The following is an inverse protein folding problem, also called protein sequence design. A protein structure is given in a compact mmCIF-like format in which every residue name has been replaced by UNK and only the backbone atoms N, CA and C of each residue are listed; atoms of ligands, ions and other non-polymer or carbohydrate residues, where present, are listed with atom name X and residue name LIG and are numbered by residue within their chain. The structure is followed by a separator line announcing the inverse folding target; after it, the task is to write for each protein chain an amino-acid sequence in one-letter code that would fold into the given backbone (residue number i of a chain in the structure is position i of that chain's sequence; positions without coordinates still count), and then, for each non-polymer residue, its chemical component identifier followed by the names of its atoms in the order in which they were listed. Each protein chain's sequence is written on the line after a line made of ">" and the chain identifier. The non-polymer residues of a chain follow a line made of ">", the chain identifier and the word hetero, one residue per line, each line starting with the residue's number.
data_IF_879366404958
#
_entry.id   IF_879366404958
#
_cell.length_a   1.000
_cell.length_b   1.000
_cell.length_c   1.000
_cell.angle_alpha   90.00
_cell.angle_beta   90.00
_cell.angle_gamma   90.00
#
_symmetry.space_group_name_H-M   'P 1'
#
loop_
_entity.id
_entity.type
_entity.pdbx_description
1 polymer ?
#
# COMPACT_ATOMS: atom_id res chain seq x y z
N UNK A 1 6.14 -14.88 -18.58
CA UNK A 1 5.57 -13.26 -18.52
C UNK A 1 4.90 -12.85 -17.33
N UNK A 2 6.48 -12.20 -16.45
CA UNK A 2 6.35 -11.40 -14.97
C UNK A 2 5.56 -10.62 -15.60
N UNK A 3 4.54 -10.73 -14.30
CA UNK A 3 3.11 -9.23 -14.31
C UNK A 3 3.93 -8.12 -13.40
N UNK A 4 4.62 -6.99 -14.34
CA UNK A 4 5.33 -5.81 -13.74
C UNK A 4 4.21 -4.59 -12.98
N UNK A 5 2.53 -5.22 -12.35
CA UNK A 5 1.97 -4.54 -13.01
C UNK A 5 1.62 -3.78 -11.39
N UNK A 6 1.80 -4.28 -10.59
CA UNK A 6 1.22 -3.48 -9.24
C UNK A 6 1.72 -1.95 -8.46
N UNK A 7 3.09 -2.15 -9.33
CA UNK A 7 3.80 -0.59 -8.40
C UNK A 7 3.57 0.51 -9.56
N UNK A 8 2.48 0.37 -10.65
CA UNK A 8 2.37 1.15 -11.74
C UNK A 8 1.48 2.24 -11.11
N UNK A 9 0.56 1.65 -10.38
CA UNK A 9 -1.06 2.40 -10.41
C UNK A 9 -1.67 3.67 -9.52
N UNK A 10 -0.86 3.81 -8.69
CA UNK A 10 -0.64 4.29 -7.68
C UNK A 10 -0.23 5.94 -8.14
N UNK A 11 0.56 5.85 -8.73
CA UNK A 11 1.19 7.14 -9.07
C UNK A 11 0.60 8.26 -9.97
N UNK A 12 -0.93 7.71 -10.28
CA UNK A 12 -1.64 8.67 -11.37
C UNK A 12 -3.10 9.39 -10.63
N UNK A 13 -3.06 9.78 -9.73
CA UNK A 13 -4.25 10.46 -9.19
C UNK A 13 -3.91 12.01 -8.71
N UNK A 14 -3.08 12.24 -8.98
CA UNK A 14 -2.48 13.87 -8.75
C UNK A 14 -1.40 14.40 -9.69
N UNK A 15 -2.32 14.12 -11.04
CA UNK A 15 -1.60 15.65 -12.05
C UNK A 15 -2.49 15.87 -13.14
N UNK A 16 -2.99 17.20 -12.30
CA UNK A 16 -3.92 18.38 -13.27
C UNK A 16 -3.83 19.76 -12.61
N UNK A 17 -3.55 20.31 -13.13
CA UNK A 17 -3.85 21.92 -12.91
C UNK A 17 -2.43 22.80 -13.32
N UNK A 18 -2.36 23.57 -14.04
CA UNK A 18 -1.93 24.85 -14.59
C UNK A 18 -0.65 24.97 -13.98
N UNK A 19 -0.19 25.44 -15.55
CA UNK A 19 0.82 26.51 -16.00
C UNK A 19 0.41 28.00 -15.98
N UNK A 20 1.17 28.88 -15.41
CA UNK A 20 1.09 30.21 -15.62
C UNK A 20 2.47 30.83 -15.48
N UNK A 21 3.24 31.02 -16.46
CA UNK A 21 4.05 32.18 -17.03
C UNK A 21 4.24 33.70 -16.18
N UNK A 22 5.67 33.82 -16.16
CA UNK A 22 5.59 35.47 -16.06
C UNK A 22 7.40 35.43 -16.24
N UNK A 23 7.86 36.19 -17.20
CA UNK A 23 9.04 36.09 -17.65
C UNK A 23 9.55 38.09 -17.02
N UNK A 24 10.59 38.14 -16.66
CA UNK A 24 11.10 39.48 -16.70
C UNK A 24 12.42 39.48 -16.39
N UNK A 25 13.28 39.66 -17.21
CA UNK A 25 14.69 40.57 -17.82
C UNK A 25 16.00 40.81 -16.54
N UNK A 26 16.91 40.51 -16.82
CA UNK A 26 18.01 40.78 -16.45
C UNK A 26 18.44 42.16 -16.69
N UNK A 27 19.50 42.93 -16.47
CA UNK A 27 20.15 43.42 -16.95
C UNK A 27 21.81 43.03 -16.03
N UNK A 28 22.95 43.69 -16.90
CA UNK A 28 24.49 42.92 -16.77
C UNK A 28 25.54 43.55 -15.95
N UNK A 29 26.66 42.73 -15.96
CA UNK A 29 27.93 43.27 -16.07
C UNK A 29 28.65 44.26 -14.48
N UNK A 30 29.56 43.16 -14.38
CA UNK A 30 30.80 43.77 -14.27
C UNK A 30 32.00 42.36 -13.89
N UNK A 31 32.89 42.58 -14.50
CA UNK A 31 34.24 41.39 -14.70
C UNK A 31 35.07 42.04 -13.31
N UNK A 32 35.31 40.93 -12.08
CA UNK A 32 36.40 41.30 -11.74
C UNK A 32 37.18 39.39 -11.65
N UNK A 33 38.07 39.60 -12.27
CA UNK A 33 38.66 38.44 -12.24
C UNK A 33 39.30 38.02 -10.83
N UNK A 34 39.53 36.90 -10.36
CA UNK A 34 39.63 36.43 -8.87
C UNK A 34 40.68 35.28 -9.13
N UNK A 35 41.40 35.11 -8.26
CA UNK A 35 43.13 33.95 -8.73
C UNK A 35 42.86 32.72 -8.34
N UNK A 36 43.35 31.73 -9.31
CA UNK A 36 43.42 30.50 -9.15
C UNK A 36 43.08 29.83 -7.97
N UNK A 37 41.82 29.23 -7.49
CA UNK A 37 41.57 28.29 -6.63
C UNK A 37 41.93 26.93 -6.73
N UNK A 38 43.04 26.20 -6.23
CA UNK A 38 43.08 25.02 -5.90
C UNK A 38 42.17 23.86 -6.22
N UNK A 39 41.98 23.12 -7.05
CA UNK A 39 41.03 22.08 -6.93
C UNK A 39 41.11 20.97 -5.69
N UNK A 40 40.15 21.46 -5.59
CA UNK A 40 39.23 20.18 -4.14
C UNK A 40 39.66 18.71 -4.67
N UNK A 41 39.75 17.91 -4.17
CA UNK A 41 39.57 16.69 -4.24
C UNK A 41 38.30 16.31 -5.05
N UNK A 42 37.77 15.41 -5.89
CA UNK A 42 36.51 15.35 -6.49
C UNK A 42 36.26 14.15 -5.78
N UNK A 43 35.22 14.86 -4.65
CA UNK A 43 34.44 13.54 -4.02
C UNK A 43 34.06 12.22 -4.60
N UNK A 44 34.81 11.45 -4.34
CA UNK A 44 33.80 10.25 -5.08
C UNK A 44 32.63 9.97 -5.31
N UNK A 45 31.62 9.62 -6.39
CA UNK A 45 30.38 9.12 -6.45
C UNK A 45 29.94 8.42 -5.19
N UNK A 46 28.70 8.77 -4.65
CA UNK A 46 28.54 7.88 -4.01
C UNK A 46 28.26 6.22 -4.79
N UNK A 47 29.38 5.32 -4.26
CA UNK A 47 28.62 3.83 -4.49
C UNK A 47 27.42 3.66 -4.21
N UNK A 48 26.04 2.74 -5.19
CA UNK A 48 24.93 2.27 -4.93
C UNK A 48 25.18 1.60 -3.56
N UNK A 49 24.26 1.74 -2.52
CA UNK A 49 23.94 0.89 -1.32
C UNK A 49 23.64 -0.43 -1.48
N UNK A 50 24.65 -1.19 -0.84
CA UNK A 50 24.00 -1.99 -0.88
C UNK A 50 22.66 -2.60 -0.40
N UNK A 51 21.90 -4.04 -0.59
CA UNK A 51 20.56 -3.75 -0.37
C UNK A 51 20.94 -4.16 1.09
N UNK A 52 20.49 -3.43 2.04
CA UNK A 52 20.21 -4.82 3.64
C UNK A 52 19.49 -5.50 3.96
N UNK A 53 19.10 -6.70 3.86
CA UNK A 53 18.77 -7.48 4.06
C UNK A 53 18.92 -8.33 5.16
N UNK A 54 17.77 -8.36 6.34
CA UNK A 54 18.24 -9.20 7.53
C UNK A 54 17.31 -10.44 7.34
N UNK A 55 17.71 -11.58 7.32
CA UNK A 55 17.02 -12.72 7.14
C UNK A 55 15.77 -13.47 8.05
N UNK A 56 15.97 -12.53 9.45
CA UNK A 56 15.25 -12.63 10.41
C UNK A 56 13.81 -11.86 9.84
N UNK A 57 13.85 -10.73 8.97
CA UNK A 57 12.57 -9.88 8.51
C UNK A 57 12.18 -10.56 7.44
N UNK A 58 12.91 -10.85 6.66
CA UNK A 58 12.37 -11.89 5.59
C UNK A 58 11.49 -13.22 6.03
N UNK A 59 12.09 -13.87 6.88
CA UNK A 59 11.25 -15.31 7.77
C UNK A 59 9.84 -14.57 8.47
N UNK A 60 9.81 -13.19 8.77
CA UNK A 60 8.66 -12.77 9.45
C UNK A 60 7.63 -12.82 8.30
N UNK A 61 8.00 -11.97 7.41
CA UNK A 61 7.26 -11.60 6.54
C UNK A 61 6.73 -12.67 5.12
N UNK A 62 7.69 -13.90 5.52
CA UNK A 62 7.12 -15.22 4.59
C UNK A 62 6.17 -15.94 5.49
N UNK A 63 6.45 -15.87 6.61
CA UNK A 63 5.65 -16.55 7.73
C UNK A 63 4.22 -15.87 8.01
N UNK A 64 4.18 -14.39 8.31
CA UNK A 64 3.08 -13.45 7.56
C UNK A 64 1.85 -14.09 6.77
N UNK A 65 2.55 -13.98 4.87
CA UNK A 65 2.31 -14.60 3.79
C UNK A 65 2.40 -16.19 4.03
N UNK A 66 2.59 -16.75 4.39
CA UNK A 66 1.92 -18.45 4.48
C UNK A 66 0.85 -18.55 5.28
N UNK A 67 0.82 -18.05 6.34
CA UNK A 67 -0.43 -17.83 7.16
C UNK A 67 -1.32 -17.01 6.24
N UNK A 68 -1.36 -16.18 5.91
CA UNK A 68 -2.42 -16.03 5.03
C UNK A 68 -2.86 -16.69 3.82
N UNK A 69 -1.79 -17.32 3.30
CA UNK A 69 -2.33 -18.17 1.86
C UNK A 69 -2.79 -19.55 2.09
N UNK A 70 -2.66 -19.74 3.46
CA UNK A 70 -2.73 -21.54 3.66
C UNK A 70 -4.35 -21.20 4.09
N UNK A 71 -4.99 -20.11 4.48
CA UNK A 71 -6.23 -20.33 5.32
C UNK A 71 -7.62 -20.42 3.82
N UNK A 72 -8.49 -21.14 4.14
CA UNK A 72 -9.61 -21.58 3.35
C UNK A 72 -10.68 -20.27 3.47
N UNK A 73 -10.54 -19.52 4.07
CA UNK A 73 -11.26 -18.53 4.64
C UNK A 73 -11.04 -17.73 5.79
N UNK A 74 -11.04 -15.95 5.65
CA UNK A 74 -10.57 -14.94 6.17
C UNK A 74 -11.43 -13.79 6.58
N UNK A 75 -12.01 -13.68 7.80
CA UNK A 75 -12.37 -12.45 7.71
C UNK A 75 -11.83 -11.57 8.94
N UNK A 76 -11.81 -10.40 8.61
CA UNK A 76 -11.38 -9.11 9.40
C UNK A 76 -12.10 -7.54 9.19
N UNK A 77 -11.57 -7.01 10.15
CA UNK A 77 -11.92 -5.55 10.05
C UNK A 77 -10.97 -4.60 9.80
N UNK A 78 -10.66 -3.63 8.57
CA UNK A 78 -9.17 -3.09 8.21
C UNK A 78 -10.07 -1.88 8.61
N UNK A 79 -9.13 -0.89 8.88
CA UNK A 79 -9.11 0.74 8.99
C UNK A 79 -8.25 1.62 8.19
N UNK A 80 -8.52 1.96 7.20
CA UNK A 80 -7.29 2.56 6.12
C UNK A 80 -7.22 4.20 6.62
N UNK A 81 -6.29 4.85 7.12
CA UNK A 81 -6.03 6.29 7.02
C UNK A 81 -4.93 6.41 6.60
N UNK A 82 -5.27 8.18 5.17
CA UNK A 82 -4.54 8.37 4.64
C UNK A 82 -4.66 9.74 4.87
N UNK A 83 -3.35 10.56 4.78
CA UNK A 83 -2.93 11.75 4.94
C UNK A 83 -3.30 12.16 3.50
N UNK A 84 -4.00 13.48 3.37
CA UNK A 84 -4.29 14.47 2.06
C UNK A 84 -3.73 15.98 2.04
N UNK A 85 -3.35 16.28 1.00
CA UNK A 85 -2.71 17.59 1.08
C UNK A 85 -3.17 18.51 1.35
N UNK A 86 -3.21 19.64 2.36
CA UNK A 86 -4.26 20.93 2.75
C UNK A 86 -3.68 21.86 1.84
N UNK A 87 -4.30 22.74 1.42
CA UNK A 87 -3.95 23.68 0.99
C UNK A 87 -3.47 24.95 2.23
N UNK A 88 -3.95 24.67 3.51
CA UNK A 88 -3.54 25.84 4.66
C UNK A 88 -2.37 25.29 5.56
N UNK A 89 -1.79 24.22 5.22
CA UNK A 89 -0.46 24.10 6.10
C UNK A 89 -0.29 21.97 5.63
N UNK A 90 -0.71 21.81 7.42
CA UNK A 90 -0.82 19.98 7.68
C UNK A 90 -1.40 19.46 6.71
N UNK A 91 -0.96 17.87 6.17
CA UNK A 91 -2.13 17.66 6.06
C UNK A 91 -3.43 16.86 6.64
N UNK A 92 -4.43 16.85 6.15
CA UNK A 92 -5.62 16.50 7.04
C UNK A 92 -5.30 15.22 6.64
N UNK A 93 -6.37 14.03 7.68
CA UNK A 93 -6.83 12.37 7.27
C UNK A 93 -8.03 12.12 7.04
N UNK A 94 -7.98 11.19 5.78
CA UNK A 94 -9.21 10.33 5.97
C UNK A 94 -9.29 9.35 6.27
N UNK A 95 -10.19 8.69 7.02
CA UNK A 95 -10.04 7.32 7.36
C UNK A 95 -11.57 6.85 6.57
N UNK A 96 -10.93 5.02 6.41
CA UNK A 96 -11.85 4.39 5.89
C UNK A 96 -12.46 3.39 6.26
N UNK A 97 -13.57 2.48 7.05
CA UNK A 97 -13.42 0.85 7.20
C UNK A 97 -13.88 -0.23 6.43
N UNK A 98 -13.38 -1.26 6.06
CA UNK A 98 -13.91 -1.87 5.38
C UNK A 98 -13.77 -3.17 6.34
N UNK A 99 -15.25 -4.16 5.92
CA UNK A 99 -15.54 -5.56 6.81
C UNK A 99 -15.06 -6.45 5.40
N UNK A 100 -13.58 -7.44 5.89
CA UNK A 100 -13.84 -7.98 4.76
C UNK A 100 -14.24 -9.54 4.96
N UNK A 101 -14.63 -10.33 3.87
CA UNK A 101 -14.15 -11.81 4.10
C UNK A 101 -14.14 -12.11 2.52
N UNK A 102 -13.48 -13.49 2.83
CA UNK A 102 -12.79 -14.17 1.67
C UNK A 102 -12.66 -15.26 1.72
N UNK A 103 -13.58 -15.68 0.71
CA UNK A 103 -13.32 -17.95 1.16
C UNK A 103 -12.46 -18.16 -0.41
N UNK A 104 -11.90 -18.54 -0.14
CA UNK A 104 -10.69 -19.21 -1.51
C UNK A 104 -11.64 -20.34 -1.78
N UNK A 105 -11.60 -20.60 -3.16
CA UNK A 105 -10.45 -20.31 -4.04
C UNK A 105 -11.34 -18.75 -4.70
N UNK A 106 -12.38 -18.49 -4.62
CA UNK A 106 -13.56 -17.68 -5.72
C UNK A 106 -14.50 -16.82 -5.33
N UNK A 107 -14.49 -16.50 -3.59
CA UNK A 107 -15.23 -15.72 -3.24
C UNK A 107 -14.69 -14.21 -2.41
N UNK A 108 -15.14 -12.98 -2.88
CA UNK A 108 -14.49 -12.13 -1.73
C UNK A 108 -16.19 -10.51 -1.50
N UNK A 109 -16.20 -10.76 -0.30
CA UNK A 109 -17.05 -9.31 -0.21
C UNK A 109 -16.42 -8.90 0.66
N UNK A 110 -16.37 -7.17 0.28
CA UNK A 110 -16.24 -6.06 1.02
C UNK A 110 -16.98 -5.24 1.64
N UNK A 111 -17.25 -5.09 2.59
CA UNK A 111 -18.40 -3.67 2.76
C UNK A 111 -17.40 -2.75 3.54
N UNK A 112 -18.04 -1.52 2.96
CA UNK A 112 -18.17 -0.05 3.57
C UNK A 112 -18.86 0.44 4.00
N UNK A 113 -19.29 0.73 5.30
CA UNK A 113 -20.36 0.74 6.18
C UNK A 113 -20.64 2.07 6.35
N UNK A 114 -19.85 2.79 6.45
CA UNK A 114 -19.59 4.40 6.49
C UNK A 114 -17.99 5.16 6.43
N UNK A 115 -18.19 6.38 7.19
CA UNK A 115 -16.96 7.41 6.65
C UNK A 115 -17.12 8.08 5.07
N UNK A 116 -18.24 8.35 4.14
CA UNK A 116 -17.99 8.07 3.53
C UNK A 116 -19.67 7.81 3.02
N UNK A 117 -19.77 7.53 1.21
CA UNK A 117 -20.92 6.72 0.69
C UNK A 117 -20.51 4.94 1.59
N UNK A 118 -21.29 4.52 2.01
CA UNK A 118 -21.48 3.41 2.22
C UNK A 118 -21.38 2.63 0.90
N UNK A 119 -20.59 1.24 0.84
CA UNK A 119 -20.67 0.84 -0.41
C UNK A 119 -20.38 -0.63 -0.29
N UNK A 120 -20.74 -1.55 -1.15
CA UNK A 120 -20.34 -3.02 -0.98
C UNK A 120 -19.91 -3.66 -2.25
N UNK A 121 -18.82 -4.24 -2.24
CA UNK A 121 -18.31 -5.28 -3.73
C UNK A 121 -18.39 -6.69 -3.14
N UNK A 122 -18.67 -7.77 -4.35
CA UNK A 122 -18.52 -9.25 -4.48
C UNK A 122 -17.75 -9.61 -5.32
N UNK A 123 -17.10 -10.71 -4.98
CA UNK A 123 -16.84 -11.54 -6.28
C UNK A 123 -16.77 -12.75 -5.90
N UNK A 124 -17.44 -13.45 -7.01
CA UNK A 124 -17.72 -14.98 -6.65
C UNK A 124 -17.04 -15.96 -7.85
N UNK A 125 -16.16 -15.68 -8.53
CA UNK A 125 -14.78 -15.85 -9.23
C UNK A 125 -16.25 -16.11 -10.68
N UNK A 126 -16.91 -15.60 -10.89
CA UNK A 126 -17.38 -15.31 -12.72
C UNK A 126 -18.18 -14.10 -12.38
N UNK A 127 -18.68 -13.14 -12.00
CA UNK A 127 -19.01 -11.82 -11.33
C UNK A 127 -18.35 -10.93 -10.60
N UNK A 128 -18.63 -9.62 -10.68
CA UNK A 128 -18.02 -8.72 -9.92
C UNK A 128 -19.40 -7.68 -9.51
N UNK A 129 -19.75 -7.40 -8.35
CA UNK A 129 -21.10 -6.73 -8.23
C UNK A 129 -20.62 -6.00 -7.02
N UNK A 130 -20.58 -4.51 -7.52
CA UNK A 130 -20.74 -3.15 -6.87
C UNK A 130 -21.78 -2.79 -6.50
N UNK A 131 -22.35 -2.45 -5.19
CA UNK A 131 -23.81 -1.96 -4.55
C UNK A 131 -23.13 -0.73 -3.81
N UNK A 132 -24.20 0.11 -4.59
CA UNK A 132 -24.19 1.25 -3.61
C UNK A 132 -25.90 1.97 -2.79
N UNK A 133 -25.93 1.22 -1.51
CA UNK A 133 -26.86 1.18 -1.40
C UNK A 133 -27.42 2.52 -0.88
N UNK A 134 -27.41 4.09 -0.75
CA UNK A 134 -28.29 5.21 -0.68
C UNK A 134 -29.26 5.52 -1.80
N UNK A 135 -28.27 5.37 -2.78
CA UNK A 135 -28.42 5.52 -4.17
C UNK A 135 -29.20 4.29 -5.19
N UNK A 136 -29.56 3.11 -3.90
CA UNK A 136 -30.14 2.12 -4.60
C UNK A 136 -29.39 1.35 -6.11
N UNK A 137 -27.90 1.41 -6.32
CA UNK A 137 -27.59 1.24 -7.85
C UNK A 137 -26.88 0.19 -7.37
N UNK A 138 -26.82 -0.77 -8.52
CA UNK A 138 -25.48 -1.99 -8.49
C UNK A 138 -25.23 -1.73 -10.12
N UNK A 139 -23.86 -2.28 -10.01
CA UNK A 139 -23.59 -2.64 -10.92
C UNK A 139 -22.56 -4.01 -11.00
N UNK A 140 -22.97 -4.83 -12.74
CA UNK A 140 -22.59 -5.98 -12.53
C UNK A 140 -21.94 -6.06 -13.46
N UNK A 141 -20.87 -7.04 -13.58
CA UNK A 141 -19.57 -6.90 -14.73
C UNK A 141 -19.14 -8.37 -14.28
N UNK A 142 -18.63 -8.90 -15.67
CA UNK A 142 -18.18 -10.57 -15.59
C UNK A 142 -17.03 -10.39 -15.04
N UNK A 143 -15.98 -11.40 -14.19
CA UNK A 143 -15.10 -11.34 -13.90
C UNK A 143 -14.19 -12.10 -14.17
N UNK A 144 -12.78 -12.44 -13.88
CA UNK A 144 -12.10 -13.71 -13.90
C UNK A 144 -11.87 -14.08 -12.54
N UNK A 145 -11.92 -15.52 -12.63
CA UNK A 145 -11.97 -16.92 -11.70
C UNK A 145 -10.60 -16.29 -10.34
N UNK A 146 -9.59 -15.67 -10.95
CA UNK A 146 -8.57 -15.50 -10.15
C UNK A 146 -8.66 -14.02 -9.06
N UNK A 147 -8.66 -14.20 -8.24
CA UNK A 147 -8.63 -12.90 -7.40
C UNK A 147 -7.89 -11.63 -8.01
N UNK A 148 -6.30 -12.31 -7.95
CA UNK A 148 -5.42 -10.95 -8.74
C UNK A 148 -6.02 -10.45 -10.36
N UNK A 149 -7.17 -11.35 -11.01
CA UNK A 149 -6.82 -10.43 -12.18
C UNK A 149 -8.39 -10.13 -11.82
N UNK A 150 -9.28 -10.38 -11.23
CA UNK A 150 -9.94 -9.95 -10.92
C UNK A 150 -10.43 -8.70 -10.10
N UNK A 151 -9.37 -8.33 -9.41
CA UNK A 151 -9.20 -7.08 -8.31
C UNK A 151 -8.72 -6.06 -9.18
N UNK A 152 -7.90 -6.34 -10.14
CA UNK A 152 -6.92 -5.74 -11.07
C UNK A 152 -8.16 -5.36 -12.28
N UNK A 153 -8.93 -6.00 -12.75
CA UNK A 153 -10.13 -5.65 -13.70
C UNK A 153 -11.21 -4.76 -12.63
N UNK A 154 -11.22 -4.56 -11.78
CA UNK A 154 -11.81 -4.11 -10.97
C UNK A 154 -11.42 -2.82 -10.49
N UNK A 155 -10.21 -2.68 -10.89
CA UNK A 155 -9.66 -1.00 -10.85
C UNK A 155 -9.42 -0.75 -12.31
N UNK A 156 -8.70 -1.21 -13.44
CA UNK A 156 -8.54 -0.58 -14.47
C UNK A 156 -10.10 -0.23 -14.48
N UNK A 157 -10.98 -0.84 -14.72
CA UNK A 157 -12.55 -0.53 -15.06
C UNK A 157 -13.26 0.39 -14.47
N UNK A 158 -13.46 0.42 -12.88
CA UNK A 158 -14.24 1.04 -12.08
C UNK A 158 -13.69 1.20 -10.83
N UNK A 159 -12.15 1.85 -11.33
CA UNK A 159 -10.84 2.35 -9.78
C UNK A 159 -11.47 1.89 -8.68
N UNK A 160 -12.39 0.58 -8.38
CA UNK A 160 -12.21 0.22 -7.26
C UNK A 160 -10.70 -0.53 -6.97
N UNK A 161 -10.11 0.09 -5.62
CA UNK A 161 -9.32 -0.33 -5.13
C UNK A 161 -9.38 -0.58 -3.55
N UNK A 162 -8.79 -1.86 -2.86
CA UNK A 162 -8.73 -2.07 -1.29
C UNK A 162 -7.11 -1.66 -1.02
N UNK A 163 -7.05 -1.43 -0.12
CA UNK A 163 -5.34 -0.99 0.38
C UNK A 163 -5.12 -1.98 1.17
N UNK A 164 -5.47 -3.24 0.77
CA UNK A 164 -5.63 -4.65 1.61
C UNK A 164 -5.05 -5.65 0.80
N UNK A 165 -5.03 -5.15 -0.79
CA UNK A 165 -5.47 -6.05 -1.85
C UNK A 165 -4.65 -7.05 -2.12
N UNK A 166 -2.54 -7.01 -1.37
CA UNK A 166 -2.22 -7.85 -1.49
C UNK A 166 -1.89 -9.08 -0.25
N UNK A 167 -2.64 -8.83 0.51
CA UNK A 167 -2.87 -9.22 1.72
C UNK A 167 -4.35 -10.55 1.68
N UNK A 168 -4.47 -10.73 0.20
CA UNK A 168 -5.65 -10.93 -0.37
C UNK A 168 -5.19 -12.16 -1.16
N UNK A 169 -3.87 -12.24 -1.90
CA UNK A 169 -3.10 -12.65 -2.65
C UNK A 169 -2.81 -14.16 -2.22
N UNK A 170 -2.95 -15.30 -3.37
CA UNK A 170 -2.28 -16.35 -3.31
C UNK A 170 -0.99 -16.49 -2.80
N UNK A 171 -0.25 -15.57 -3.36
CA UNK A 171 0.84 -15.06 -2.54
C UNK A 171 1.47 -14.14 -2.03
N UNK A 172 1.02 -13.60 -1.48
CA UNK A 172 1.53 -11.89 -0.41
C UNK A 172 2.87 -11.48 -0.29
N UNK A 173 3.46 -12.45 0.02
CA UNK A 173 4.98 -12.38 0.12
C UNK A 173 5.74 -11.83 -1.39
N UNK A 174 5.51 -12.71 -2.33
CA UNK A 174 5.67 -12.21 -3.59
C UNK A 174 5.26 -11.30 -4.36
N UNK A 175 4.19 -10.49 -4.02
CA UNK A 175 3.82 -9.46 -4.47
C UNK A 175 4.38 -7.81 -3.74
N UNK A 176 4.66 -8.40 -2.30
CA UNK A 176 5.40 -7.29 -1.44
C UNK A 176 7.30 -7.06 -1.94
N UNK A 177 7.72 -8.18 -1.71
CA UNK A 177 9.18 -8.37 -2.00
C UNK A 177 9.86 -7.98 -3.38
N UNK A 178 9.18 -7.94 -4.16
CA UNK A 178 9.65 -7.65 -5.93
C UNK A 178 10.46 -6.11 -5.55
N UNK A 179 11.93 -6.18 -5.74
CA UNK A 179 12.94 -5.23 -5.75
C UNK A 179 12.94 -4.49 -4.30
N UNK A 180 13.07 -5.37 -3.35
CA UNK A 180 13.22 -5.08 -1.59
C UNK A 180 15.09 -4.68 -2.00
N UNK A 181 15.15 -3.92 -1.13
CA UNK A 181 16.84 -2.93 -1.09
C UNK A 181 16.45 -2.77 0.22
N UNK A 182 15.68 -2.67 1.43
CA UNK A 182 16.05 -2.82 2.74
C UNK A 182 14.52 -3.89 3.51
N UNK A 183 14.68 -4.66 3.85
CA UNK A 183 14.59 -5.31 5.47
C UNK A 183 15.04 -5.25 6.80
N UNK A 184 14.58 -5.44 7.40
CA UNK A 184 15.30 -5.35 8.89
C UNK A 184 13.69 -5.28 10.19
N UNK A 185 14.67 -6.01 11.12
CA UNK A 185 13.58 -6.04 12.37
C UNK A 185 13.70 -5.06 13.52
N UNK A 186 12.62 -4.14 13.61
CA UNK A 186 13.08 -3.50 14.10
C UNK A 186 13.04 -3.80 16.16
N UNK A 187 11.79 -4.71 16.35
CA UNK A 187 11.97 -5.10 17.87
C UNK A 187 10.57 -5.87 18.08
N UNK A 188 9.99 -5.63 19.27
CA UNK A 188 8.86 -6.29 19.68
C UNK A 188 8.16 -5.08 20.07
N UNK A 189 6.68 -5.29 20.31
CA UNK A 189 5.79 -4.13 20.36
C UNK A 189 4.41 -4.99 21.08
N UNK A 190 4.12 -4.82 21.84
CA UNK A 190 2.88 -4.77 22.83
C UNK A 190 1.58 -3.96 22.65
N UNK A 191 1.60 -3.04 21.95
CA UNK A 191 0.68 -1.84 21.74
C UNK A 191 -0.03 -2.18 20.88
N UNK A 192 0.23 -2.46 19.61
CA UNK A 192 -0.50 -2.52 18.12
C UNK A 192 -1.53 -3.80 18.29
N UNK A 193 -2.85 -3.33 18.16
CA UNK A 193 -3.69 -4.35 17.81
C UNK A 193 -4.31 -5.50 19.49
N UNK A 194 -3.31 -4.76 20.71
CA UNK A 194 -3.84 -5.37 21.83
C UNK A 194 -2.87 -6.87 22.01
N UNK A 195 -1.74 -7.16 20.96
CA UNK A 195 -1.27 -8.25 21.12
C UNK A 195 -0.27 -8.51 20.77
N UNK A 196 0.88 -8.91 21.41
CA UNK A 196 2.23 -9.01 20.59
C UNK A 196 2.93 -9.38 19.61
N UNK A 197 3.26 -8.52 18.57
CA UNK A 197 4.30 -8.17 17.40
C UNK A 197 5.49 -8.28 17.32
N UNK A 198 5.92 -8.54 16.35
CA UNK A 198 7.12 -8.47 15.75
C UNK A 198 6.94 -6.98 14.73
N UNK A 199 8.17 -5.62 14.72
CA UNK A 199 7.88 -4.70 13.76
C UNK A 199 8.96 -5.07 12.59
N UNK A 200 8.73 -5.03 11.60
CA UNK A 200 9.62 -5.21 10.42
C UNK A 200 9.16 -4.14 9.69
N UNK A 201 10.11 -3.58 9.53
CA UNK A 201 10.71 -2.60 7.84
C UNK A 201 10.76 -3.51 7.05
N UNK A 202 10.44 -2.93 5.36
CA UNK A 202 10.88 -3.44 4.36
C UNK A 202 11.11 -2.27 3.56
N UNK A 203 11.20 -1.94 2.51
CA UNK A 203 11.94 -0.69 1.42
C UNK A 203 12.03 -1.09 -0.11
N UNK A 204 11.80 -1.05 -0.99
CA UNK A 204 12.25 -1.03 -2.48
C UNK A 204 12.02 0.73 -2.69
N UNK A 205 12.52 0.96 -3.97
CA UNK A 205 12.70 2.39 -4.63
C UNK A 205 11.14 3.26 -4.38
N UNK A 206 10.41 2.52 -4.85
CA UNK A 206 8.70 3.17 -5.00
C UNK A 206 8.17 3.16 -3.45
N UNK A 207 8.68 1.99 -2.14
CA UNK A 207 7.67 2.10 -0.97
C UNK A 207 8.53 2.02 -0.06
N UNK A 208 8.16 2.38 1.10
CA UNK A 208 8.68 2.23 2.22
C UNK A 208 7.31 1.59 3.30
N UNK A 209 7.90 0.16 3.77
CA UNK A 209 6.50 -0.36 4.83
C UNK A 209 7.04 -0.35 6.32
N UNK A 210 5.99 -0.36 6.97
CA UNK A 210 6.78 -0.34 8.54
C UNK A 210 5.09 -2.11 8.85
N UNK A 211 5.44 -2.78 9.54
CA UNK A 211 4.94 -4.02 9.50
C UNK A 211 4.64 -4.58 10.62
N UNK A 212 3.77 -4.58 11.58
CA UNK A 212 3.55 -4.98 12.74
C UNK A 212 2.87 -6.75 12.63
N UNK A 213 3.75 -7.61 12.80
CA UNK A 213 2.98 -9.16 12.54
C UNK A 213 2.96 -9.63 14.10
N UNK A 214 1.61 -10.50 14.47
CA UNK A 214 1.77 -10.88 15.48
C UNK A 214 2.41 -12.05 15.71
N UNK A 215 3.02 -12.12 17.06
CA UNK A 215 4.09 -12.89 17.03
C UNK A 215 4.05 -14.93 16.96
N UNK A 216 2.32 -14.60 17.41
CA UNK A 216 2.32 -16.20 17.88
C UNK A 216 0.95 -16.11 16.40
N UNK A 217 0.25 -15.73 16.22
CA UNK A 217 -0.32 -15.98 14.69
C UNK A 217 0.12 -15.63 13.57
N UNK A 218 0.69 -14.90 13.28
CA UNK A 218 1.89 -14.35 11.90
C UNK A 218 0.96 -13.71 11.36
N UNK A 219 -0.77 -12.94 12.11
CA UNK A 219 -1.40 -12.13 11.37
C UNK A 219 -0.99 -10.67 11.38
N UNK A 220 -1.29 -9.81 10.23
CA UNK A 220 -0.34 -8.87 10.19
C UNK A 220 -1.88 -7.56 11.34
N UNK A 221 -1.27 -6.37 12.10
CA UNK A 221 -1.96 -6.04 12.62
C UNK A 221 -2.00 -4.73 12.30
N UNK A 222 -1.00 -4.18 11.79
CA UNK A 222 -0.94 -2.78 11.29
C UNK A 222 0.06 -2.44 9.95
N UNK A 223 -0.20 -2.25 8.83
CA UNK A 223 0.84 -1.60 7.81
C UNK A 223 1.20 -0.01 8.04
N UNK A 224 2.16 0.82 7.83
CA UNK A 224 2.33 1.97 7.63
C UNK A 224 2.63 1.85 6.14
N UNK A 225 2.59 2.92 5.29
CA UNK A 225 3.14 2.70 4.16
C UNK A 225 3.46 4.23 3.56
N UNK A 226 4.93 4.56 3.08
CA UNK A 226 4.97 5.83 2.36
C UNK A 226 5.58 5.77 0.90
N UNK A 227 4.65 6.32 -0.27
CA UNK A 227 5.39 6.31 -1.86
C UNK A 227 6.52 7.52 -2.17
N UNK A 228 7.10 6.66 -2.29
CA UNK A 228 8.79 7.26 -2.95
C UNK A 228 8.25 8.44 -3.85
N UNK A 229 7.04 8.24 -4.93
CA UNK A 229 6.57 9.12 -5.52
C UNK A 229 5.47 9.75 -5.23
N UNK A 230 5.65 9.80 -4.26
CA UNK A 230 4.58 11.26 -3.56
C UNK A 230 5.80 12.54 -3.12
N UNK A 231 6.11 13.27 -3.69
CA UNK A 231 6.66 14.71 -3.13
C UNK A 231 6.22 14.55 -1.90
N UNK A 232 5.41 14.91 -0.78
CA UNK A 232 4.87 15.22 0.10
C UNK A 232 5.03 13.94 1.01
N UNK A 233 5.47 12.55 0.87
CA UNK A 233 5.87 11.55 1.50
C UNK A 233 4.57 11.62 2.39
N UNK A 234 3.44 11.70 2.11
CA UNK A 234 2.11 11.43 2.86
C UNK A 234 2.07 9.92 3.27
N UNK A 235 1.82 9.80 4.38
CA UNK A 235 1.24 8.35 5.16
C UNK A 235 0.55 7.42 5.24
N UNK A 236 -0.11 6.71 4.71
CA UNK A 236 -0.89 5.89 4.72
C UNK A 236 -0.98 4.18 5.72
N UNK A 237 -1.80 4.59 6.55
CA UNK A 237 -1.90 3.69 8.09
C UNK A 237 -3.16 2.62 7.04
N UNK A 238 -2.61 1.43 7.60
CA UNK A 238 -4.04 0.21 7.77
C UNK A 238 -3.68 -0.60 9.27
N UNK A 239 -4.61 -0.72 9.88
CA UNK A 239 -4.74 -1.32 10.84
C UNK A 239 -6.32 -2.28 10.64
N UNK A 240 -5.49 -3.83 10.90
CA UNK A 240 -6.47 -4.97 11.13
C UNK A 240 -6.55 -5.74 12.27
N UNK A 241 -8.36 -5.89 12.32
CA UNK A 241 -8.17 -6.48 13.36
C UNK A 241 -9.14 -7.03 13.16
N UNK A 242 -9.98 -7.61 14.06
CA UNK A 242 -11.57 -9.02 14.43
C UNK A 242 -10.75 -10.24 13.62
N UNK A 243 -9.17 -10.64 13.25
CA UNK A 243 -9.06 -11.72 12.51
C UNK A 243 -10.01 -12.95 12.77
N UNK A 244 -10.51 -13.54 12.14
CA UNK A 244 -11.44 -15.19 11.88
C UNK A 244 -10.53 -15.99 10.93
N UNK A 245 -10.09 -16.93 10.81
CA UNK A 245 -9.11 -17.71 9.89
C UNK A 245 -9.96 -19.07 10.07
N UNK A 246 -9.91 -19.55 8.45
CA UNK A 246 -11.16 -20.86 8.48
C UNK A 246 -11.83 -20.92 9.58
N UNK A 247 -12.59 -20.17 10.05
CA UNK A 247 -14.30 -20.13 10.32
C UNK A 247 -15.37 -20.03 9.31
N UNK A 248 -16.48 -19.72 10.08
CA UNK A 248 -17.46 -19.77 8.58
C UNK A 248 -17.51 -18.02 8.54
N UNK A 249 -18.05 -17.91 7.45
CA UNK A 249 -17.84 -16.39 6.57
C UNK A 249 -19.00 -15.97 6.93
N UNK A 250 -19.44 -14.49 7.50
CA UNK A 250 -20.64 -13.82 7.91
C UNK A 250 -20.97 -13.66 6.36
#
# INVERSE_FOLDING_TARGET
>A
VKPKLLHRTLALMLGAALAASAAAQTPPAAKAAAPAAKAAPKKAAPQPAQPIIEQRAVDLLQAMSARLAAAKSLAFTAVASYEYPSRLGPPIVYTVRYDVALQRPNQLKVVIPGDGPASEFYWDGKEMIAFAPAENLVAVAPAPPAIDAALKQAFDTAAIYFPFTDLLLPDPYGAISAGAKLAFVIGPSAVVGGVKTDMVVWASDDVFLQIWIGADDKLPRRIRAQFSADPKRLRHDLELSSWQVDGAIP
#
